data_IF_048772311368
#
_entry.id   IF_048772311368
#
_cell.length_a   1.000
_cell.length_b   1.000
_cell.length_c   1.000
_cell.angle_alpha   90.00
_cell.angle_beta   90.00
_cell.angle_gamma   90.00
#
_symmetry.space_group_name_H-M   'P 1'
#
loop_
_entity.id
_entity.type
_entity.pdbx_description
1 polymer ?
#
# COMPACT_ATOMS: atom_id res chain seq x y z
N UNK A 1 30.81 -18.65 -35.22
CA UNK A 1 30.38 -19.79 -35.25
C UNK A 1 28.75 -19.31 -34.55
N UNK A 2 28.42 -20.78 -34.42
CA UNK A 2 26.82 -20.91 -33.78
C UNK A 2 26.33 -21.20 -32.18
N UNK A 3 25.69 -20.04 -31.71
CA UNK A 3 24.84 -20.03 -30.37
C UNK A 3 23.96 -21.31 -30.33
N UNK A 4 24.49 -22.70 -29.43
CA UNK A 4 24.05 -23.99 -29.06
C UNK A 4 22.53 -23.18 -29.06
N UNK A 5 21.94 -22.15 -28.15
CA UNK A 5 20.52 -22.24 -27.87
C UNK A 5 19.81 -21.42 -29.06
N UNK A 6 20.39 -20.42 -29.81
CA UNK A 6 19.23 -19.51 -30.52
C UNK A 6 20.12 -19.89 -31.90
N UNK A 7 20.99 -20.79 -32.15
CA UNK A 7 21.61 -20.81 -33.37
C UNK A 7 21.87 -19.22 -34.18
N UNK A 8 21.87 -18.43 -33.46
CA UNK A 8 22.59 -17.03 -34.23
C UNK A 8 24.37 -17.64 -34.00
N UNK A 9 24.58 -16.36 -35.16
CA UNK A 9 26.30 -16.14 -35.70
C UNK A 9 26.70 -15.24 -34.25
N UNK A 10 27.50 -15.87 -33.90
CA UNK A 10 28.78 -15.02 -33.12
C UNK A 10 30.44 -15.66 -32.92
N UNK A 11 30.41 -14.43 -32.11
CA UNK A 11 32.22 -14.44 -32.31
C UNK A 11 32.79 -15.88 -31.61
N UNK A 12 33.75 -16.36 -32.04
CA UNK A 12 34.60 -17.77 -31.43
C UNK A 12 35.06 -17.68 -30.29
N UNK A 13 35.33 -16.61 -29.76
CA UNK A 13 35.72 -16.11 -28.49
C UNK A 13 34.27 -15.30 -27.37
N UNK A 14 33.20 -15.69 -27.92
CA UNK A 14 32.21 -14.82 -27.24
C UNK A 14 31.68 -16.13 -25.87
N UNK A 15 31.94 -15.63 -24.76
CA UNK A 15 31.56 -16.15 -23.42
C UNK A 15 29.90 -16.40 -23.02
N UNK A 16 29.16 -15.23 -23.99
CA UNK A 16 28.11 -15.33 -23.80
C UNK A 16 27.25 -14.79 -25.32
N UNK A 17 26.36 -15.46 -25.66
CA UNK A 17 25.53 -14.82 -26.83
C UNK A 17 24.88 -13.50 -26.62
N UNK A 18 25.41 -12.58 -27.28
CA UNK A 18 24.32 -11.44 -27.26
C UNK A 18 23.00 -11.51 -27.71
N UNK A 19 22.89 -11.85 -28.31
CA UNK A 19 21.08 -12.38 -29.45
C UNK A 19 20.06 -12.85 -27.83
N UNK A 20 20.63 -13.88 -27.11
CA UNK A 20 19.86 -14.45 -26.10
C UNK A 20 20.06 -14.77 -24.71
N UNK A 21 21.63 -14.22 -24.58
CA UNK A 21 22.40 -14.16 -23.18
C UNK A 21 22.53 -15.42 -22.84
N UNK A 22 22.93 -16.53 -23.86
CA UNK A 22 23.03 -18.14 -23.56
C UNK A 22 24.66 -18.16 -23.23
N UNK A 23 25.47 -18.26 -22.52
CA UNK A 23 26.54 -18.93 -21.84
C UNK A 23 27.08 -20.04 -22.40
N UNK A 24 28.47 -19.98 -23.68
CA UNK A 24 28.81 -20.69 -24.72
C UNK A 24 29.89 -21.74 -23.67
N UNK A 25 30.67 -21.15 -22.80
CA UNK A 25 31.47 -22.05 -21.77
C UNK A 25 31.21 -23.62 -21.94
N UNK A 26 31.71 -24.96 -21.97
CA UNK A 26 31.26 -25.82 -21.60
C UNK A 26 31.51 -26.22 -20.50
N UNK A 27 30.77 -26.70 -19.61
CA UNK A 27 30.59 -26.87 -17.89
C UNK A 27 31.34 -27.74 -17.54
N UNK A 28 32.77 -27.76 -17.85
CA UNK A 28 33.57 -28.41 -17.28
C UNK A 28 35.26 -27.52 -16.84
N UNK A 29 34.43 -26.35 -16.10
CA UNK A 29 35.30 -25.93 -15.15
C UNK A 29 34.74 -25.09 -13.87
N UNK A 30 34.38 -25.46 -13.06
CA UNK A 30 33.78 -25.34 -11.65
C UNK A 30 35.30 -23.70 -11.35
N UNK A 31 34.47 -22.88 -11.75
CA UNK A 31 34.86 -21.65 -11.41
C UNK A 31 33.93 -21.15 -9.28
N UNK A 32 34.76 -21.85 -9.21
CA UNK A 32 35.20 -21.34 -7.19
C UNK A 32 35.49 -20.29 -7.40
N UNK A 33 34.68 -19.12 -6.91
CA UNK A 33 34.78 -18.02 -6.69
C UNK A 33 34.49 -17.57 -5.32
N UNK A 34 34.98 -17.36 -4.50
CA UNK A 34 35.01 -16.70 -2.80
C UNK A 34 34.08 -15.58 -2.70
N UNK A 35 32.59 -15.14 -2.77
CA UNK A 35 32.12 -14.28 -2.57
C UNK A 35 30.69 -14.80 -1.58
N UNK A 36 30.40 -14.00 -0.56
CA UNK A 36 29.69 -13.83 0.97
C UNK A 36 27.90 -13.93 -0.01
N UNK A 37 27.61 -14.66 0.28
CA UNK A 37 26.25 -13.82 0.18
C UNK A 37 25.12 -14.46 -0.69
N UNK A 38 24.65 -15.86 -0.38
CA UNK A 38 23.18 -16.61 -0.61
C UNK A 38 22.11 -15.89 -0.92
N UNK A 39 20.99 -16.07 -2.00
CA UNK A 39 19.59 -15.75 -2.09
C UNK A 39 18.93 -16.78 -2.79
N UNK A 40 18.82 -18.03 -2.89
CA UNK A 40 17.84 -18.72 -3.41
C UNK A 40 17.66 -19.82 -2.38
N UNK A 41 16.46 -19.17 -1.78
CA UNK A 41 15.82 -20.29 -0.48
C UNK A 41 14.19 -20.05 -0.45
N UNK A 42 13.19 -20.93 -1.07
CA UNK A 42 12.04 -20.30 -1.46
C UNK A 42 10.98 -20.16 -0.51
N UNK A 43 10.08 -19.04 -0.25
CA UNK A 43 8.78 -19.59 -0.10
C UNK A 43 7.79 -18.77 -0.38
N UNK A 44 6.32 -18.83 -0.74
CA UNK A 44 5.56 -17.79 -1.34
C UNK A 44 4.52 -16.85 -0.57
N UNK A 45 4.97 -15.65 -1.09
CA UNK A 45 4.15 -14.97 -0.39
C UNK A 45 3.45 -13.88 -2.01
N UNK A 46 2.55 -13.78 -2.36
CA UNK A 46 2.39 -13.25 -3.69
C UNK A 46 2.25 -11.45 -3.02
N UNK A 47 2.61 -10.38 -2.77
CA UNK A 47 2.20 -9.00 -2.91
C UNK A 47 2.98 -8.55 -3.97
N UNK A 48 2.32 -8.64 -4.99
CA UNK A 48 1.91 -7.13 -6.00
C UNK A 48 2.82 -5.88 -5.24
N UNK A 49 4.04 -5.12 -6.30
CA UNK A 49 4.61 -4.15 -6.40
C UNK A 49 5.63 -4.11 -7.25
N UNK A 50 5.63 -3.51 -7.92
CA UNK A 50 6.80 -3.33 -8.75
C UNK A 50 6.80 -4.10 -10.24
N UNK A 51 6.57 -3.19 -11.49
CA UNK A 51 7.55 -2.13 -11.73
C UNK A 51 6.38 -1.70 -12.70
N UNK A 52 6.05 0.03 -12.98
CA UNK A 52 6.11 0.56 -14.12
C UNK A 52 7.16 1.83 -13.70
N UNK A 53 7.90 2.16 -14.11
CA UNK A 53 9.36 2.70 -14.18
C UNK A 53 8.57 4.33 -13.58
N UNK A 54 8.66 5.07 -12.84
CA UNK A 54 8.57 6.42 -12.64
C UNK A 54 9.17 6.73 -10.96
N UNK A 55 10.12 7.00 -10.72
CA UNK A 55 10.72 7.50 -9.88
C UNK A 55 10.00 8.29 -8.75
N UNK A 56 10.54 7.28 -7.42
CA UNK A 56 10.26 8.45 -6.17
C UNK A 56 9.12 8.86 -5.83
N UNK A 57 7.87 8.20 -5.81
CA UNK A 57 6.01 8.90 -5.56
C UNK A 57 5.81 7.92 -4.17
N UNK A 58 6.49 6.30 -3.94
CA UNK A 58 6.03 5.30 -3.38
C UNK A 58 6.02 5.62 -1.63
N UNK A 59 5.68 6.63 -1.27
CA UNK A 59 5.04 7.19 -0.13
C UNK A 59 3.64 7.91 0.34
N UNK A 60 3.08 8.40 -1.20
CA UNK A 60 2.01 9.05 -0.84
C UNK A 60 0.80 7.81 -1.33
N UNK A 61 1.23 7.03 -1.82
CA UNK A 61 -0.07 6.02 -2.38
C UNK A 61 -0.45 5.56 -1.05
N UNK A 62 0.35 4.62 0.15
CA UNK A 62 -0.14 4.24 1.13
C UNK A 62 -0.76 5.37 2.00
N UNK A 63 -0.24 6.90 2.11
CA UNK A 63 -0.91 7.45 2.95
C UNK A 63 -2.21 8.34 1.77
N UNK A 64 -2.72 8.33 1.39
CA UNK A 64 -3.52 8.47 0.53
C UNK A 64 -4.77 7.26 0.48
N UNK A 65 -4.33 6.69 0.30
CA UNK A 65 -5.29 4.98 0.95
C UNK A 65 -5.59 4.79 2.48
N UNK A 66 -4.33 5.06 3.25
CA UNK A 66 -4.60 5.17 4.94
C UNK A 66 -5.66 6.68 5.07
N UNK A 67 -5.15 7.52 4.55
CA UNK A 67 -6.33 9.16 4.81
C UNK A 67 -7.58 8.42 4.55
N UNK A 68 -7.91 8.12 3.19
CA UNK A 68 -9.01 7.83 2.42
C UNK A 68 -9.89 6.57 3.01
N UNK A 69 -9.17 5.40 4.34
CA UNK A 69 -9.65 4.75 4.66
C UNK A 69 -9.75 5.25 6.29
N UNK A 70 -9.07 5.75 6.89
CA UNK A 70 -9.20 6.13 7.94
C UNK A 70 -10.52 7.26 8.36
N UNK A 71 -11.18 8.20 6.97
CA UNK A 71 -11.66 8.79 6.58
C UNK A 71 -13.40 8.64 6.37
N UNK A 72 -13.28 7.16 5.79
CA UNK A 72 -14.50 6.41 4.89
C UNK A 72 -15.05 5.74 6.66
N UNK A 73 -13.85 5.09 6.98
CA UNK A 73 -14.38 4.38 8.48
C UNK A 73 -15.05 4.92 9.38
N UNK A 74 -14.29 6.00 9.70
CA UNK A 74 -14.70 7.90 10.90
C UNK A 74 -15.90 8.12 10.53
N UNK A 75 -16.21 8.00 9.24
CA UNK A 75 -17.43 8.67 8.86
C UNK A 75 -18.48 7.67 8.53
N UNK A 76 -18.42 6.23 8.66
CA UNK A 76 -19.10 4.87 8.61
C UNK A 76 -19.53 5.12 9.90
N UNK A 77 -18.36 5.22 11.03
CA UNK A 77 -18.56 5.08 12.28
C UNK A 77 -19.32 6.26 13.08
N UNK A 78 -19.08 7.63 13.09
CA UNK A 78 -19.64 8.44 13.35
C UNK A 78 -21.06 8.88 12.62
N UNK A 79 -21.61 8.41 11.63
CA UNK A 79 -22.84 8.25 10.76
C UNK A 79 -23.53 7.38 11.68
N UNK A 80 -22.90 6.28 12.12
CA UNK A 80 -23.85 4.70 12.85
C UNK A 80 -24.13 5.32 14.09
N UNK A 81 -23.00 5.73 14.65
CA UNK A 81 -23.40 6.05 16.01
C UNK A 81 -24.03 7.28 16.34
N UNK A 82 -24.17 8.05 15.37
CA UNK A 82 -25.30 9.23 15.50
C UNK A 82 -26.76 8.93 14.81
N UNK A 83 -27.01 7.85 13.93
CA UNK A 83 -27.91 7.09 13.75
C UNK A 83 -28.83 6.47 15.16
N UNK A 84 -27.50 5.64 15.39
CA UNK A 84 -27.87 4.81 17.03
C UNK A 84 -28.42 5.88 17.87
N UNK A 85 -27.99 7.05 18.20
CA UNK A 85 -28.09 7.56 19.52
C UNK A 85 -29.59 8.62 18.96
N UNK A 86 -29.79 8.74 17.78
CA UNK A 86 -31.31 9.68 16.93
C UNK A 86 -32.20 8.78 17.44
N UNK A 87 -32.02 7.42 17.27
CA UNK A 87 -33.13 6.08 17.46
C UNK A 87 -33.51 5.81 19.28
N UNK A 88 -32.68 5.67 19.76
CA UNK A 88 -32.35 5.94 20.86
C UNK A 88 -32.85 6.72 21.36
N UNK A 89 -32.40 7.68 21.28
CA UNK A 89 -33.28 8.96 21.54
C UNK A 89 -34.67 8.82 21.07
N UNK A 90 -35.24 8.99 20.08
CA UNK A 90 -36.75 8.53 19.45
C UNK A 90 -37.50 7.70 20.64
N UNK A 91 -36.63 7.26 20.40
CA UNK A 91 -37.58 5.70 21.76
C UNK A 91 -37.60 6.14 22.82
N UNK A 92 -36.54 6.80 23.52
CA UNK A 92 -36.87 6.85 25.13
C UNK A 92 -37.50 8.56 25.15
N UNK A 93 -37.30 9.36 24.01
CA UNK A 93 -38.33 10.87 24.37
C UNK A 93 -39.89 10.46 23.80
N UNK A 94 -40.50 9.92 24.03
CA UNK A 94 -42.23 9.68 23.88
C UNK A 94 -43.00 11.41 24.13
N UNK A 95 -42.36 11.75 24.92
CA UNK A 95 -42.97 13.63 25.70
C UNK A 95 -41.85 14.16 25.65
N UNK A 96 -41.76 15.32 24.94
CA UNK A 96 -41.21 16.66 24.81
C UNK A 96 -40.33 17.45 23.86
N UNK A 97 -41.06 18.49 23.31
CA UNK A 97 -40.21 19.10 21.77
C UNK A 97 -39.58 20.11 22.55
N UNK A 98 -38.45 19.25 22.96
CA UNK A 98 -37.09 19.72 22.64
C UNK A 98 -36.14 19.43 21.57
N UNK A 99 -36.76 18.92 20.62
CA UNK A 99 -35.98 18.35 19.00
C UNK A 99 -34.90 19.23 18.98
N UNK A 100 -34.50 20.80 18.94
CA UNK A 100 -33.59 21.92 18.72
C UNK A 100 -32.12 21.32 19.35
N UNK A 101 -32.03 21.02 20.27
CA UNK A 101 -30.78 20.69 21.34
C UNK A 101 -30.28 19.75 20.71
N UNK A 102 -30.69 18.40 20.37
CA UNK A 102 -30.48 17.12 20.12
C UNK A 102 -29.39 17.69 18.82
N UNK A 103 -29.70 18.04 17.39
CA UNK A 103 -29.81 18.30 16.66
C UNK A 103 -28.04 18.84 16.42
N UNK A 104 -28.45 20.18 17.06
CA UNK A 104 -27.17 21.15 17.37
C UNK A 104 -26.39 20.42 17.95
N UNK A 105 -26.06 19.20 19.05
CA UNK A 105 -24.97 18.56 19.66
C UNK A 105 -24.74 17.48 18.81
N UNK A 106 -25.66 17.01 18.14
CA UNK A 106 -24.97 16.02 17.02
C UNK A 106 -24.48 16.67 16.11
N UNK A 107 -24.69 17.85 15.46
CA UNK A 107 -23.78 18.75 14.13
C UNK A 107 -22.01 18.77 14.41
N UNK A 108 -22.16 19.88 16.20
CA UNK A 108 -21.23 19.85 16.77
C UNK A 108 -19.97 19.33 17.19
N UNK A 109 -20.88 17.97 17.47
CA UNK A 109 -20.01 16.23 18.09
C UNK A 109 -19.28 15.92 16.25
N UNK A 110 -20.04 16.07 15.55
CA UNK A 110 -19.70 15.61 13.89
C UNK A 110 -18.46 16.51 13.76
N UNK A 111 -18.34 17.63 13.83
CA UNK A 111 -17.84 18.84 13.43
C UNK A 111 -16.50 17.99 14.02
N UNK A 112 -16.86 18.39 15.76
CA UNK A 112 -15.37 18.50 16.40
C UNK A 112 -14.62 17.38 16.46
N UNK A 113 -15.56 16.07 16.06
CA UNK A 113 -14.69 14.33 15.72
C UNK A 113 -14.08 14.41 14.49
N UNK A 114 -14.70 15.45 13.47
CA UNK A 114 -14.02 15.41 12.74
C UNK A 114 -12.85 16.33 12.30
N UNK A 115 -12.66 17.56 12.79
CA UNK A 115 -11.16 18.28 13.14
C UNK A 115 -10.73 17.88 13.86
N UNK A 116 -10.94 16.86 15.40
CA UNK A 116 -9.84 15.79 16.05
C UNK A 116 -9.20 15.24 14.90
N UNK A 117 -9.95 14.12 14.05
CA UNK A 117 -9.08 13.30 13.22
C UNK A 117 -8.70 13.54 12.35
N UNK A 118 -8.78 14.77 11.66
CA UNK A 118 -7.61 15.95 10.85
C UNK A 118 -6.75 15.92 11.58
N UNK A 119 -6.79 17.05 12.97
CA UNK A 119 -5.49 16.65 13.57
C UNK A 119 -4.77 16.31 13.81
N UNK A 120 -5.55 14.58 13.95
CA UNK A 120 -4.88 13.54 14.79
C UNK A 120 -3.56 12.77 13.02
N UNK A 121 -4.39 13.18 12.17
CA UNK A 121 -4.01 12.82 10.70
C UNK A 121 -2.77 13.93 10.72
N UNK A 122 -2.81 14.92 10.74
CA UNK A 122 -1.75 16.07 10.59
C UNK A 122 -0.22 15.96 11.49
N UNK A 123 -1.07 15.61 12.76
CA UNK A 123 -0.05 15.13 13.72
C UNK A 123 1.06 13.60 12.79
N UNK A 124 0.09 12.69 12.99
CA UNK A 124 0.99 11.44 11.95
C UNK A 124 1.62 11.68 11.20
N UNK A 125 1.22 12.81 9.92
CA UNK A 125 1.90 13.21 8.86
C UNK A 125 3.10 14.10 9.69
N UNK A 126 3.01 15.20 10.33
CA UNK A 126 4.12 16.09 11.07
C UNK A 126 5.46 14.80 11.61
N UNK A 127 5.08 13.91 12.04
CA UNK A 127 6.15 13.07 12.64
C UNK A 127 6.43 12.18 11.99
N UNK A 128 6.16 11.82 10.64
CA UNK A 128 6.35 10.91 9.22
C UNK A 128 7.28 12.00 8.45
N UNK A 129 7.53 13.41 8.28
CA UNK A 129 8.65 14.39 7.56
C UNK A 129 9.19 15.17 8.38
#
# INVERSE_FOLDING_TARGET
MYCKNCGAEIDPGATFCPSCGFDQRPSGSAYTSPGPGSQQGSSWTFTDSSSTELEKKSMIIGFVVTLLLSLILGLLWAVLIGIVLLVLFIVIKKDTGTVKGAVIGGIIGLVVGYLINLLLVGVILSSMY
#
